data_IF_995736961338
#
_entry.id   IF_995736961338
#
_cell.length_a   1.000
_cell.length_b   1.000
_cell.length_c   1.000
_cell.angle_alpha   90.00
_cell.angle_beta   90.00
_cell.angle_gamma   90.00
#
_symmetry.space_group_name_H-M   'P 1'
#
loop_
_entity.id
_entity.type
_entity.pdbx_description
1 polymer ?
#
# COMPACT_ATOMS: atom_id res chain seq x y z
N UNK A 1 -17.28 49.97 16.04
CA UNK A 1 -16.22 50.20 14.21
C UNK A 1 -15.75 48.82 14.60
N UNK A 2 -15.26 47.93 13.37
CA UNK A 2 -15.06 46.65 13.37
C UNK A 2 -13.21 46.94 13.15
N UNK A 3 -12.53 46.08 13.97
CA UNK A 3 -10.98 45.75 13.55
C UNK A 3 -10.62 44.66 12.92
N UNK A 4 -10.28 45.02 11.87
CA UNK A 4 -9.98 43.39 10.98
C UNK A 4 -9.21 42.46 11.04
N UNK A 5 -9.16 41.54 10.91
CA UNK A 5 -7.55 40.32 11.40
C UNK A 5 -5.93 40.68 10.81
N UNK A 6 -5.20 40.51 10.98
CA UNK A 6 -3.90 40.46 10.52
C UNK A 6 -3.23 39.11 10.31
N UNK A 7 -2.79 39.14 9.03
CA UNK A 7 -2.55 37.95 8.09
C UNK A 7 -0.94 38.09 8.36
N UNK A 8 -0.38 37.10 8.77
CA UNK A 8 1.22 37.27 8.45
C UNK A 8 1.75 36.40 6.91
N UNK A 9 2.68 37.02 6.54
CA UNK A 9 3.41 37.15 5.32
C UNK A 9 4.31 35.49 4.83
N UNK A 10 3.73 35.31 3.68
CA UNK A 10 4.73 34.04 3.33
C UNK A 10 6.24 34.58 2.97
N UNK A 11 7.07 34.03 3.62
CA UNK A 11 8.79 34.47 3.27
C UNK A 11 9.22 33.27 2.19
N UNK A 12 9.05 33.20 0.73
CA UNK A 12 10.00 32.19 0.18
C UNK A 12 11.90 32.42 -0.19
N UNK A 13 12.36 31.45 0.62
CA UNK A 13 13.45 31.11 0.88
C UNK A 13 13.90 30.93 -0.53
N UNK A 14 15.47 31.10 -1.05
CA UNK A 14 16.19 30.93 -2.23
C UNK A 14 16.52 29.96 -2.99
N UNK A 15 16.47 29.69 -4.26
CA UNK A 15 16.98 28.84 -5.23
C UNK A 15 18.40 28.31 -4.36
N UNK A 16 18.82 26.93 -4.39
CA UNK A 16 20.16 26.35 -4.65
C UNK A 16 20.66 26.65 -5.66
N UNK A 17 21.85 26.76 -5.92
CA UNK A 17 23.25 26.36 -6.83
C UNK A 17 23.86 25.41 -6.95
N UNK A 18 23.85 24.40 -7.75
CA UNK A 18 24.52 23.41 -7.41
C UNK A 18 26.15 23.57 -7.61
N UNK A 19 27.50 23.62 -6.37
CA UNK A 19 28.81 23.29 -7.14
C UNK A 19 29.08 21.75 -7.35
N UNK A 20 30.24 22.07 -8.41
CA UNK A 20 30.67 20.79 -8.56
C UNK A 20 31.87 20.62 -8.14
N UNK A 21 32.26 19.60 -7.28
CA UNK A 21 34.04 18.91 -6.82
C UNK A 21 34.10 17.55 -6.62
N UNK A 22 35.22 17.21 -7.59
CA UNK A 22 35.60 16.00 -7.34
C UNK A 22 36.21 15.38 -6.13
N UNK A 23 36.17 14.56 -5.53
CA UNK A 23 37.14 13.95 -4.44
C UNK A 23 36.74 12.49 -4.35
N UNK A 24 37.36 11.69 -5.06
CA UNK A 24 37.46 10.03 -4.92
C UNK A 24 38.73 10.27 -3.70
N UNK A 25 38.15 9.83 -2.57
CA UNK A 25 39.17 8.83 -1.62
C UNK A 25 38.38 7.73 -1.19
N UNK A 26 39.43 6.97 -1.33
CA UNK A 26 39.56 5.54 -1.66
C UNK A 26 40.02 5.10 -0.13
N UNK A 27 39.59 4.43 1.12
CA UNK A 27 39.93 3.62 2.34
C UNK A 27 39.81 2.38 2.33
N UNK A 28 40.71 1.60 2.68
CA UNK A 28 41.40 -0.13 2.01
C UNK A 28 40.02 -0.57 3.26
N UNK A 29 39.61 -1.77 2.66
CA UNK A 29 39.14 -3.10 2.77
C UNK A 29 39.28 -3.44 4.32
N UNK A 30 38.13 -3.97 5.04
CA UNK A 30 37.93 -4.86 5.72
C UNK A 30 37.11 -5.89 5.79
N UNK A 31 37.41 -7.38 5.02
CA UNK A 31 36.88 -8.42 5.09
C UNK A 31 36.46 -8.52 6.24
N UNK A 32 34.94 -8.43 6.62
CA UNK A 32 33.77 -9.61 7.48
C UNK A 32 33.27 -10.39 6.78
N UNK A 33 32.92 -11.23 6.52
CA UNK A 33 31.61 -12.03 5.59
C UNK A 33 30.52 -12.00 6.68
N UNK A 34 29.82 -11.07 6.21
CA UNK A 34 28.34 -10.68 6.10
C UNK A 34 27.72 -11.35 5.50
N UNK A 35 27.19 -12.47 6.44
CA UNK A 35 26.06 -13.53 5.72
C UNK A 35 24.96 -12.44 5.59
N UNK A 36 24.69 -11.85 4.55
CA UNK A 36 23.33 -11.85 3.23
C UNK A 36 22.67 -13.02 3.46
N UNK A 37 21.84 -12.77 4.25
CA UNK A 37 20.66 -13.19 4.14
C UNK A 37 19.93 -12.31 2.99
N UNK A 38 19.37 -13.29 1.79
CA UNK A 38 19.33 -12.73 1.12
C UNK A 38 17.72 -12.02 1.17
N UNK A 39 17.59 -10.77 2.07
CA UNK A 39 16.71 -10.11 1.97
C UNK A 39 16.38 -9.95 0.02
N UNK A 40 15.23 -10.55 -0.27
CA UNK A 40 14.83 -10.61 -1.46
C UNK A 40 14.50 -9.04 -2.28
N UNK A 41 15.01 -8.91 -2.72
CA UNK A 41 15.05 -7.86 -3.80
C UNK A 41 13.40 -7.36 -3.94
N UNK A 42 12.91 -6.12 -3.85
CA UNK A 42 12.08 -5.51 -4.03
C UNK A 42 12.02 -5.10 -5.39
N UNK A 43 12.23 -6.43 -6.58
CA UNK A 43 11.46 -5.72 -7.55
C UNK A 43 10.14 -5.19 -8.13
N UNK A 44 10.28 -4.36 -8.73
CA UNK A 44 9.36 -3.31 -9.05
C UNK A 44 8.01 -3.75 -9.45
N UNK A 45 6.97 -3.81 -8.16
CA UNK A 45 5.75 -3.74 -7.79
C UNK A 45 5.02 -4.87 -9.19
N UNK A 46 5.35 -6.15 -9.45
CA UNK A 46 4.65 -7.07 -10.03
C UNK A 46 3.35 -6.93 -9.23
N UNK A 47 2.50 -6.35 -9.32
CA UNK A 47 1.09 -5.94 -8.98
C UNK A 47 0.61 -6.89 -10.14
N UNK A 48 0.65 -8.68 -9.24
CA UNK A 48 -0.78 -9.65 -10.03
C UNK A 48 -2.13 -8.99 -9.98
N UNK A 49 -2.74 -8.48 -10.96
CA UNK A 49 -4.14 -8.59 -10.36
C UNK A 49 -5.10 -9.23 -10.23
N UNK A 50 -5.86 -9.22 -9.63
CA UNK A 50 -7.10 -9.58 -8.75
C UNK A 50 -7.64 -10.83 -9.81
N UNK A 51 -7.75 -12.23 -9.76
CA UNK A 51 -8.79 -12.60 -10.94
C UNK A 51 -9.98 -13.27 -10.32
N UNK A 52 -11.05 -12.99 -11.30
CA UNK A 52 -12.13 -13.24 -10.86
C UNK A 52 -12.74 -14.51 -9.63
N UNK A 53 -11.77 -15.42 -10.39
CA UNK A 53 -11.56 -16.61 -9.53
C UNK A 53 -10.91 -16.60 -7.50
N UNK A 54 -9.91 -16.03 -7.94
CA UNK A 54 -9.43 -15.11 -6.23
C UNK A 54 -11.07 -14.15 -5.84
N UNK A 55 -11.52 -13.14 -6.35
CA UNK A 55 -12.46 -12.92 -5.70
C UNK A 55 -13.93 -13.77 -5.29
N UNK A 56 -14.08 -14.87 -6.09
CA UNK A 56 -14.80 -16.07 -5.69
C UNK A 56 -14.56 -16.35 -4.80
N UNK A 57 -13.32 -17.13 -4.60
CA UNK A 57 -12.57 -17.56 -3.30
C UNK A 57 -12.75 -17.15 -1.94
N UNK A 58 -12.23 -15.80 -2.19
CA UNK A 58 -12.48 -14.55 -1.18
C UNK A 58 -14.08 -14.39 -0.88
N UNK A 59 -14.79 -14.04 -1.37
CA UNK A 59 -16.51 -14.28 -1.00
C UNK A 59 -16.50 -15.70 -0.22
N UNK A 60 -16.38 -16.31 -0.62
CA UNK A 60 -16.84 -17.92 0.20
C UNK A 60 -16.61 -18.32 1.15
N UNK A 61 -15.15 -17.56 0.95
CA UNK A 61 -14.61 -17.68 2.45
C UNK A 61 -15.05 -16.75 3.62
N UNK A 62 -15.60 -15.55 2.92
CA UNK A 62 -15.88 -14.23 3.82
C UNK A 62 -17.51 -14.84 4.58
N UNK A 63 -18.18 -15.72 3.43
CA UNK A 63 -19.55 -16.68 3.63
C UNK A 63 -19.26 -17.39 5.12
N UNK A 64 -18.07 -18.32 4.54
CA UNK A 64 -18.28 -19.10 5.74
C UNK A 64 -17.79 -19.22 6.80
N UNK A 65 -16.54 -18.22 7.36
CA UNK A 65 -15.83 -18.21 8.69
C UNK A 65 -16.06 -16.18 9.18
N UNK A 66 -16.99 -15.11 7.96
CA UNK A 66 -17.44 -13.92 8.20
C UNK A 66 -15.82 -13.20 8.08
N UNK A 67 -16.32 -11.96 8.49
CA UNK A 67 -15.12 -10.59 7.68
C UNK A 67 -14.33 -10.34 9.01
N UNK A 68 -14.34 -10.84 10.13
CA UNK A 68 -14.41 -10.73 11.66
C UNK A 68 -12.72 -11.25 12.23
N UNK A 69 -11.35 -10.50 12.28
CA UNK A 69 -10.54 -10.87 12.47
C UNK A 69 -9.39 -10.91 11.27
N UNK A 70 -7.87 -10.65 11.68
CA UNK A 70 -6.98 -10.76 10.46
C UNK A 70 -6.66 -12.27 10.17
N UNK A 71 -6.72 -13.10 11.39
CA UNK A 71 -6.67 -14.58 11.58
C UNK A 71 -6.94 -15.04 10.05
N UNK A 72 -8.33 -14.59 10.15
CA UNK A 72 -9.41 -15.08 8.61
C UNK A 72 -8.86 -15.14 7.50
N UNK A 73 -8.40 -13.72 7.34
CA UNK A 73 -7.70 -13.83 5.83
C UNK A 73 -6.64 -14.42 5.78
N UNK A 74 -5.47 -15.31 6.08
CA UNK A 74 -4.58 -15.61 5.85
C UNK A 74 -4.51 -16.86 5.18
N UNK A 75 -5.49 -17.87 5.15
CA UNK A 75 -6.19 -18.64 3.71
C UNK A 75 -7.61 -18.15 2.64
N UNK A 76 -7.73 -17.29 3.04
CA UNK A 76 -8.56 -16.81 2.77
C UNK A 76 -8.93 -16.90 0.98
N UNK A 77 -7.55 -16.53 -0.01
CA UNK A 77 -6.95 -17.05 -0.88
C UNK A 77 -5.85 -17.39 -1.35
N UNK A 78 -5.47 -18.29 -2.41
CA UNK A 78 -3.99 -18.68 -2.46
C UNK A 78 -3.52 -18.27 -3.48
N UNK A 79 -1.90 -18.02 -2.81
CA UNK A 79 -0.97 -17.47 -3.22
C UNK A 79 -1.05 -15.58 -3.18
N UNK A 80 -2.44 -15.18 -2.05
CA UNK A 80 -1.94 -13.73 -1.52
C UNK A 80 -1.90 -13.67 0.01
N UNK A 81 -1.37 -12.83 0.06
CA UNK A 81 -1.31 -12.66 1.85
C UNK A 81 -2.75 -12.29 2.33
N UNK A 82 -2.78 -12.71 3.66
CA UNK A 82 -3.93 -11.88 4.68
C UNK A 82 -4.45 -10.43 4.38
N UNK A 83 -3.31 -9.91 4.51
CA UNK A 83 -3.65 -8.02 4.21
C UNK A 83 -4.52 -7.70 2.72
N UNK A 84 -3.56 -8.22 1.82
CA UNK A 84 -3.96 -8.27 0.27
C UNK A 84 -5.52 -8.63 -0.14
N UNK A 85 -5.81 -9.92 0.85
CA UNK A 85 -7.11 -10.03 0.42
C UNK A 85 -8.16 -9.18 1.56
N UNK A 86 -7.46 -9.09 2.62
CA UNK A 86 -8.77 -7.33 3.50
C UNK A 86 -8.48 -6.77 2.73
N UNK A 87 -7.82 -6.11 2.30
CA UNK A 87 -7.99 -5.14 1.44
C UNK A 87 -8.86 -5.04 0.31
N UNK A 88 -8.73 -6.27 -0.25
CA UNK A 88 -9.37 -6.50 -1.65
C UNK A 88 -10.82 -6.63 -1.32
N UNK A 89 -10.90 -7.34 0.16
CA UNK A 89 -12.24 -7.23 0.62
C UNK A 89 -12.77 -5.72 0.45
N UNK A 90 -12.08 -4.96 1.72
CA UNK A 90 -12.70 -3.80 2.11
C UNK A 90 -13.27 -2.80 0.77
N UNK A 91 -11.97 -2.32 0.07
CA UNK A 91 -11.73 -2.03 -0.90
C UNK A 91 -12.03 -2.14 -2.61
N UNK A 92 -12.88 -3.33 -2.92
CA UNK A 92 -12.84 -3.62 -4.14
C UNK A 92 -14.43 -4.31 -3.78
N UNK A 93 -14.34 -5.46 -2.87
CA UNK A 93 -15.58 -6.64 -2.74
C UNK A 93 -17.22 -6.01 -1.95
N UNK A 94 -16.61 -5.30 -1.46
CA UNK A 94 -17.97 -4.89 -0.03
C UNK A 94 -18.49 -4.07 -0.95
N UNK A 95 -17.85 -2.62 -1.22
CA UNK A 95 -18.50 -1.65 -1.87
C UNK A 95 -19.53 -2.06 -3.02
N UNK A 96 -18.71 -3.15 -3.65
CA UNK A 96 -19.21 -3.73 -5.01
C UNK A 96 -20.75 -3.94 -4.60
N UNK A 97 -20.85 -5.10 -3.84
CA UNK A 97 -21.66 -5.33 -3.25
C UNK A 97 -22.78 -5.00 -2.57
N UNK A 98 -22.52 -3.68 -2.00
CA UNK A 98 -22.98 -2.56 -1.54
C UNK A 98 -24.02 -2.11 -2.71
N UNK A 99 -23.32 -1.70 -4.09
CA UNK A 99 -23.57 -0.73 -4.34
C UNK A 99 -24.76 -1.41 -5.81
N UNK A 100 -24.33 -2.85 -5.95
CA UNK A 100 -25.12 -3.97 -6.14
C UNK A 100 -26.48 -4.18 -5.48
N UNK A 101 -26.89 -4.25 -4.17
CA UNK A 101 -27.96 -4.21 -3.58
C UNK A 101 -28.71 -2.89 -3.87
N UNK A 102 -28.09 -2.07 -3.58
CA UNK A 102 -28.67 -0.75 -4.13
C UNK A 102 -29.48 -0.28 -4.95
N UNK A 103 -28.47 -0.65 -5.97
CA UNK A 103 -29.03 -0.68 -7.93
C UNK A 103 -30.20 -1.42 -7.83
N UNK A 104 -30.37 -2.17 -7.24
CA UNK A 104 -31.39 -3.89 -7.15
C UNK A 104 -32.88 -3.04 -6.48
N UNK A 105 -32.61 -2.61 -5.25
CA UNK A 105 -33.56 -1.81 -4.87
C UNK A 105 -34.17 -0.79 -5.41
N UNK A 106 -33.52 0.14 -6.30
CA UNK A 106 -33.91 1.16 -7.32
C UNK A 106 -34.97 0.69 -7.93
N UNK A 107 -34.99 -0.87 -8.41
CA UNK A 107 -36.07 -1.40 -9.22
C UNK A 107 -37.33 -1.75 -9.30
#
# INVERSE_FOLDING_TARGET
>A
MPKTPNTPKSTSLKPYTPSPSPLNDTKPTITTPKSKTPTGGSSPSNRRPWSNEEFTQLFDHVMKNGAAGKKVWESAVQGRTANQAYLAWQQTLAPFLRAAIETRRGR
#
